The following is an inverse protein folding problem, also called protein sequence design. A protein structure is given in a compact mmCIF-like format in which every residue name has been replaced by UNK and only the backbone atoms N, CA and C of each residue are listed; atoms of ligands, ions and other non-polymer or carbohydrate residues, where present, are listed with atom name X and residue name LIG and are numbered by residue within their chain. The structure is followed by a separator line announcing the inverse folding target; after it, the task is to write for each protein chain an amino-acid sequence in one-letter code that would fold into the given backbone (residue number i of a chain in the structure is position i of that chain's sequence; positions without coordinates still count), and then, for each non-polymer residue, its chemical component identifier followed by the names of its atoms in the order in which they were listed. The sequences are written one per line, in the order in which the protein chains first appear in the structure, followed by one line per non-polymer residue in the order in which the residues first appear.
data_IF_090561467437
#
_entry.id   IF_090561467437
#
_cell.length_a   1.000
_cell.length_b   1.000
_cell.length_c   1.000
_cell.angle_alpha   90.00
_cell.angle_beta   90.00
_cell.angle_gamma   90.00
#
_symmetry.space_group_name_H-M   'P 1'
#
loop_
_entity.id
_entity.type
_entity.pdbx_description
1 polymer ?
#
# COMPACT_ATOMS: atom_id res chain seq x y z
N UNK A 1 2.82 63.28 -53.66
CA UNK A 1 3.29 61.52 -53.07
C UNK A 1 3.37 60.89 -51.94
N UNK A 2 2.06 60.61 -51.01
CA UNK A 2 1.75 60.26 -49.78
C UNK A 2 2.04 58.88 -49.38
N UNK A 3 2.67 57.98 -48.70
CA UNK A 3 2.73 56.95 -47.64
C UNK A 3 1.83 56.46 -47.42
N UNK A 4 1.30 55.21 -47.17
CA UNK A 4 -0.14 55.21 -46.66
C UNK A 4 0.39 54.57 -45.02
N UNK A 5 -0.98 55.28 -44.14
CA UNK A 5 -0.77 54.67 -43.06
C UNK A 5 -0.75 53.77 -42.71
N UNK A 6 -0.27 52.55 -41.79
CA UNK A 6 -0.21 51.05 -41.81
C UNK A 6 -0.78 51.14 -40.24
N UNK A 7 -1.73 50.91 -39.65
CA UNK A 7 -2.17 50.57 -38.48
C UNK A 7 -2.15 49.15 -37.74
N UNK A 8 -1.08 49.02 -36.94
CA UNK A 8 -0.81 47.91 -36.62
C UNK A 8 -1.88 47.46 -35.68
N UNK A 9 -2.51 46.56 -35.34
CA UNK A 9 -3.36 46.39 -34.34
C UNK A 9 -2.93 45.23 -33.29
N UNK A 10 -3.01 45.84 -31.97
CA UNK A 10 -2.18 45.53 -30.61
C UNK A 10 -3.20 44.79 -30.07
N UNK A 11 -2.81 43.24 -30.40
CA UNK A 11 -3.46 42.22 -30.06
C UNK A 11 -3.22 42.27 -28.12
N UNK A 12 -4.23 42.14 -27.42
CA UNK A 12 -4.26 42.65 -25.58
C UNK A 12 -4.01 40.72 -25.47
N UNK A 13 -2.44 40.73 -24.88
CA UNK A 13 -1.97 39.27 -24.13
C UNK A 13 -2.55 39.48 -23.11
N UNK A 14 -3.00 38.07 -22.73
CA UNK A 14 -3.89 37.52 -21.90
C UNK A 14 -2.97 38.05 -20.46
N UNK A 15 -3.43 38.05 -19.56
CA UNK A 15 -3.05 38.31 -17.94
C UNK A 15 -2.87 37.44 -17.15
N UNK A 16 -1.89 36.48 -17.53
CA UNK A 16 -2.22 35.12 -16.80
C UNK A 16 -2.29 35.57 -15.08
N UNK A 17 -3.02 35.26 -13.97
CA UNK A 17 -3.01 35.43 -12.94
C UNK A 17 -1.50 34.86 -12.24
N UNK A 18 -1.30 35.95 -11.32
CA UNK A 18 0.02 35.04 -10.57
C UNK A 18 -0.15 34.40 -9.44
N UNK A 19 -0.12 33.16 -9.40
CA UNK A 19 -0.19 32.25 -8.11
C UNK A 19 0.55 32.90 -7.08
N UNK A 20 -0.15 32.60 -6.15
CA UNK A 20 0.76 33.00 -4.57
C UNK A 20 1.58 31.60 -4.46
N UNK A 21 2.83 32.05 -4.79
CA UNK A 21 3.73 31.10 -3.77
C UNK A 21 3.67 30.90 -2.78
N UNK A 22 3.64 29.45 -2.49
CA UNK A 22 3.77 29.12 -0.92
C UNK A 22 4.94 29.72 -0.26
N UNK A 23 4.96 30.98 0.76
CA UNK A 23 6.38 31.12 1.11
C UNK A 23 6.50 30.19 2.16
N UNK A 24 7.26 28.83 1.65
CA UNK A 24 8.13 27.89 2.48
C UNK A 24 8.81 28.34 3.80
N UNK A 25 8.01 28.86 4.88
CA UNK A 25 9.01 28.95 6.41
C UNK A 25 10.29 28.30 6.50
N UNK A 26 11.40 28.45 6.14
CA UNK A 26 12.49 27.76 6.33
C UNK A 26 12.80 27.48 7.77
N UNK A 27 12.00 26.48 8.05
CA UNK A 27 12.82 26.13 9.68
C UNK A 27 14.08 25.86 10.03
N UNK A 28 14.86 26.68 11.00
CA UNK A 28 16.64 26.79 11.18
C UNK A 28 17.10 25.71 10.56
N UNK A 29 17.64 25.99 9.46
CA UNK A 29 18.29 25.37 8.85
C UNK A 29 20.19 25.37 9.76
N UNK A 30 19.70 24.19 10.59
CA UNK A 30 20.62 23.52 11.26
C UNK A 30 22.06 23.21 10.07
N UNK A 31 23.14 23.50 10.40
CA UNK A 31 24.16 23.23 9.03
C UNK A 31 24.03 21.88 8.56
N UNK A 32 24.04 21.68 7.85
CA UNK A 32 24.43 19.85 6.94
C UNK A 32 25.18 19.35 6.66
N UNK A 33 25.69 18.74 8.08
CA UNK A 33 26.98 18.17 7.63
C UNK A 33 27.33 17.23 6.07
N UNK A 34 28.51 17.70 5.69
CA UNK A 34 28.61 17.24 4.63
C UNK A 34 28.42 15.62 4.39
N UNK A 35 28.75 14.23 5.62
CA UNK A 35 27.93 13.25 5.48
C UNK A 35 26.55 12.94 5.17
N UNK A 36 25.88 13.53 6.10
CA UNK A 36 24.19 13.76 5.86
C UNK A 36 23.57 14.57 5.16
N UNK A 37 24.32 15.13 4.03
CA UNK A 37 24.43 14.97 2.79
C UNK A 37 24.15 13.93 1.82
N UNK A 38 25.34 13.06 2.37
CA UNK A 38 25.62 12.19 1.26
C UNK A 38 24.70 10.90 1.54
N UNK A 39 24.56 10.53 2.80
CA UNK A 39 23.37 9.58 3.25
C UNK A 39 21.98 10.22 2.44
N UNK A 40 21.87 11.30 2.57
CA UNK A 40 20.73 11.63 1.78
C UNK A 40 20.75 11.46 0.51
N UNK A 41 21.96 11.77 -0.49
CA UNK A 41 21.70 11.79 -1.75
C UNK A 41 21.87 10.23 -2.37
N UNK A 42 22.88 9.58 -1.87
CA UNK A 42 22.72 7.98 -2.15
C UNK A 42 22.20 7.33 -1.73
N UNK A 43 22.32 7.27 -0.14
CA UNK A 43 21.92 5.61 0.49
C UNK A 43 20.26 5.89 1.04
N UNK A 44 19.70 7.07 1.05
CA UNK A 44 18.31 7.21 0.69
C UNK A 44 17.64 6.41 0.01
N UNK A 45 17.88 6.14 -1.56
CA UNK A 45 17.16 5.88 -2.69
C UNK A 45 17.67 4.35 -2.91
N UNK A 46 18.48 3.61 -2.39
CA UNK A 46 19.11 2.38 -2.03
C UNK A 46 18.73 2.30 -1.23
N UNK A 47 18.13 2.32 0.19
CA UNK A 47 17.98 1.84 1.38
C UNK A 47 15.95 1.68 0.90
N UNK A 48 15.55 2.28 -0.15
CA UNK A 48 14.11 2.61 -0.18
C UNK A 48 14.14 1.36 -1.26
N UNK A 49 14.95 1.41 -2.19
CA UNK A 49 15.14 0.06 -3.17
C UNK A 49 15.41 -1.27 -2.54
N UNK A 50 16.05 -1.13 -1.65
CA UNK A 50 16.52 -2.43 -1.07
C UNK A 50 14.77 -2.99 -0.14
N UNK A 51 14.92 -2.40 0.48
CA UNK A 51 13.42 -2.44 1.40
C UNK A 51 12.37 -2.93 0.19
N UNK A 52 11.77 -2.19 -0.29
CA UNK A 52 10.87 -2.60 -1.50
C UNK A 52 10.77 -3.76 -1.91
N UNK A 53 12.25 -4.11 -2.59
CA UNK A 53 12.80 -5.26 -3.10
C UNK A 53 12.50 -6.57 -1.96
N UNK A 54 13.00 -6.48 -0.59
CA UNK A 54 12.72 -7.71 0.43
C UNK A 54 10.95 -7.56 0.61
N UNK A 55 10.75 -6.31 0.74
CA UNK A 55 9.19 -6.60 0.59
C UNK A 55 8.48 -7.00 -0.27
N UNK A 56 8.79 -7.24 -1.63
CA UNK A 56 8.28 -7.73 -2.66
C UNK A 56 8.44 -9.23 -2.47
N UNK A 57 10.14 -9.69 -2.27
CA UNK A 57 10.36 -10.89 -1.84
C UNK A 57 9.02 -11.33 -0.96
N UNK A 58 8.75 -11.16 0.34
CA UNK A 58 8.44 -11.50 1.35
C UNK A 58 6.65 -11.31 1.40
N UNK A 59 6.41 -10.84 0.17
CA UNK A 59 5.27 -10.86 -0.44
C UNK A 59 4.45 -11.87 -1.53
N UNK A 60 5.29 -12.39 -2.22
CA UNK A 60 5.58 -13.62 -3.15
C UNK A 60 5.66 -14.71 -2.57
N UNK A 61 6.79 -15.07 -1.71
CA UNK A 61 6.92 -16.11 -0.98
C UNK A 61 5.39 -16.25 0.44
N UNK A 62 4.82 -15.40 0.91
CA UNK A 62 3.69 -15.31 1.69
C UNK A 62 2.69 -15.93 0.89
N UNK A 63 2.44 -15.31 -0.25
CA UNK A 63 1.71 -15.36 -1.72
C UNK A 63 1.58 -16.99 -1.64
N UNK A 64 2.87 -17.33 -1.84
CA UNK A 64 3.04 -19.13 -2.44
C UNK A 64 2.61 -19.76 -1.01
N UNK A 65 2.94 -19.14 0.15
CA UNK A 65 2.56 -20.20 1.53
C UNK A 65 1.02 -20.24 2.06
N UNK A 66 0.24 -19.06 1.50
CA UNK A 66 -1.19 -18.97 1.45
C UNK A 66 -1.93 -19.80 0.56
N UNK A 67 -1.15 -19.97 -0.87
CA UNK A 67 -1.94 -20.91 -1.66
C UNK A 67 -2.27 -22.21 -1.39
N UNK A 68 -0.81 -23.03 -0.97
CA UNK A 68 -0.79 -24.05 -0.08
C UNK A 68 -2.20 -24.45 1.22
N UNK A 69 -2.04 -23.25 2.24
CA UNK A 69 -2.72 -22.95 3.43
C UNK A 69 -3.79 -23.31 2.91
N UNK A 70 -4.77 -22.79 1.73
CA UNK A 70 -5.77 -22.53 1.84
C UNK A 70 -6.65 -24.18 0.91
N UNK A 71 -5.95 -24.31 0.47
CA UNK A 71 -6.74 -26.13 0.03
C UNK A 71 -6.29 -26.65 1.11
N UNK A 72 -5.46 -26.64 2.35
CA UNK A 72 -5.45 -27.84 3.11
C UNK A 72 -6.72 -27.43 4.31
N UNK A 73 -6.79 -26.20 4.37
CA UNK A 73 -7.85 -25.46 5.65
C UNK A 73 -9.46 -25.72 5.32
N UNK A 74 -9.39 -25.86 3.61
CA UNK A 74 -11.36 -26.34 3.48
C UNK A 74 -11.30 -27.80 3.79
N UNK A 75 -10.47 -28.57 3.36
CA UNK A 75 -10.32 -30.11 4.08
C UNK A 75 -10.49 -30.40 5.44
N UNK A 76 -10.11 -29.86 6.10
CA UNK A 76 -9.37 -29.33 7.86
C UNK A 76 -11.10 -28.83 7.99
N UNK A 77 -11.46 -28.00 7.75
CA UNK A 77 -12.51 -27.21 8.38
C UNK A 77 -14.04 -28.82 7.92
N UNK A 78 -14.05 -29.27 6.47
CA UNK A 78 -14.72 -30.18 6.12
C UNK A 78 -14.45 -31.37 7.56
N UNK A 79 -13.45 -31.70 7.66
CA UNK A 79 -13.16 -33.10 8.50
C UNK A 79 -13.91 -32.55 10.07
N UNK A 80 -13.47 -31.60 10.09
CA UNK A 80 -13.74 -31.04 11.87
C UNK A 80 -15.59 -30.92 11.94
N UNK A 81 -16.31 -30.64 11.02
CA UNK A 81 -17.75 -30.37 10.80
C UNK A 81 -18.29 -31.40 10.64
N UNK A 82 -17.50 -32.36 10.27
CA UNK A 82 -18.10 -34.05 10.38
C UNK A 82 -17.71 -34.88 11.61
N UNK A 83 -16.27 -34.37 12.10
CA UNK A 83 -16.81 -35.19 13.91
C UNK A 83 -17.50 -34.28 14.64
N UNK A 84 -17.52 -33.09 14.51
CA UNK A 84 -18.46 -32.41 15.56
C UNK A 84 -19.99 -33.07 15.17
N UNK A 85 -20.08 -33.70 14.36
CA UNK A 85 -21.49 -34.04 13.78
C UNK A 85 -21.83 -35.52 14.32
N UNK A 86 -20.79 -36.47 14.50
CA UNK A 86 -20.50 -37.87 14.96
C UNK A 86 -20.37 -37.55 16.52
N UNK A 87 -19.61 -36.45 17.07
CA UNK A 87 -19.68 -36.51 18.87
C UNK A 87 -21.06 -35.99 18.97
N UNK A 88 -21.54 -34.74 18.16
CA UNK A 88 -22.90 -34.55 19.02
C UNK A 88 -23.97 -35.92 18.77
N UNK A 89 -24.04 -36.72 18.11
CA UNK A 89 -24.29 -37.80 17.70
C UNK A 89 -24.57 -38.97 18.77
N UNK A 90 -23.16 -39.54 18.84
CA UNK A 90 -22.56 -40.07 20.28
C UNK A 90 -23.55 -39.59 21.86
N UNK A 91 -23.18 -38.23 21.72
CA UNK A 91 -23.53 -37.68 23.04
C UNK A 91 -24.59 -37.58 23.37
N UNK A 92 -25.84 -37.69 22.29
CA UNK A 92 -27.26 -37.80 22.24
C UNK A 92 -27.82 -39.00 22.83
N UNK A 93 -27.21 -40.26 21.66
CA UNK A 93 -27.12 -42.00 21.88
C UNK A 93 -27.00 -42.05 23.43
N UNK A 94 -25.67 -41.52 24.04
CA UNK A 94 -25.51 -41.69 25.61
C UNK A 94 -26.02 -40.89 26.28
N UNK A 95 -26.77 -40.04 26.24
CA UNK A 95 -27.95 -39.27 27.43
C UNK A 95 -29.20 -39.97 27.16
N UNK A 96 -29.34 -40.08 25.85
CA UNK A 96 -30.84 -41.15 25.78
C UNK A 96 -30.61 -42.38 26.38
N UNK A 97 -29.47 -42.80 26.26
CA UNK A 97 -28.92 -44.67 27.18
C UNK A 97 -28.83 -44.65 28.92
N UNK A 98 -28.23 -43.56 29.36
CA UNK A 98 -28.98 -42.65 30.58
C UNK A 98 -29.80 -42.63 31.35
N UNK A 99 -30.44 -42.07 30.53
CA UNK A 99 -32.17 -41.48 30.68
C UNK A 99 -33.05 -42.92 30.45
N UNK A 100 -32.57 -43.86 29.80
CA UNK A 100 -33.14 -45.44 30.14
C UNK A 100 -33.04 -46.34 31.15
N UNK A 101 -31.74 -45.50 32.17
CA UNK A 101 -30.99 -46.80 33.17
C UNK A 101 -31.83 -46.49 33.73
#
# INVERSE_FOLDING_TARGET
MSPLSTTLLRSPLLRRPISPSQIRSYSSQKPTSQTGVFYKAWTRPVAKTALLAVFAYQLVYWGWSKLEVDEIKEQRKAEITRLEAQVKGLQQEKKAASERK
#
